data_IF_482865601777
#
_entry.id   IF_482865601777
#
_cell.length_a   1.000
_cell.length_b   1.000
_cell.length_c   1.000
_cell.angle_alpha   90.00
_cell.angle_beta   90.00
_cell.angle_gamma   90.00
#
_symmetry.space_group_name_H-M   'P 1'
#
loop_
_entity.id
_entity.type
_entity.pdbx_description
1 polymer ?
#
# COMPACT_ATOMS: atom_id res chain seq x y z
N UNK A 1 19.42 -6.19 5.17
CA UNK A 1 19.31 -7.29 4.98
C UNK A 1 18.31 -8.24 4.29
N UNK A 2 16.87 -8.08 5.02
CA UNK A 2 16.01 -8.47 4.57
C UNK A 2 14.85 -7.45 3.79
N UNK A 3 14.06 -6.55 4.30
CA UNK A 3 13.78 -5.90 3.77
C UNK A 3 14.32 -4.72 2.39
N UNK A 4 15.02 -4.52 2.27
CA UNK A 4 16.18 -3.71 1.00
C UNK A 4 16.31 -5.19 0.15
N UNK A 5 16.68 -5.69 0.45
CA UNK A 5 16.65 -7.49 -0.53
C UNK A 5 14.95 -7.81 -1.44
N UNK A 6 14.28 -7.67 -0.32
CA UNK A 6 12.75 -7.62 -0.84
C UNK A 6 12.28 -5.84 -1.79
N UNK A 7 12.96 -5.26 -1.49
CA UNK A 7 12.73 -3.96 -2.45
C UNK A 7 13.39 -3.85 -3.64
N UNK A 8 14.54 -4.09 -3.89
CA UNK A 8 15.14 -3.24 -4.68
C UNK A 8 15.87 -4.71 -5.37
N UNK A 9 15.51 -5.59 -5.05
CA UNK A 9 16.73 -6.89 -5.76
C UNK A 9 18.10 -7.47 -5.18
N UNK A 10 17.87 -8.84 -5.44
CA UNK A 10 19.37 -9.42 -4.78
C UNK A 10 20.79 -8.12 -5.18
N UNK A 11 20.49 -8.15 -6.44
CA UNK A 11 22.17 -7.75 -6.74
C UNK A 11 21.99 -6.06 -6.56
N UNK A 12 20.98 -5.44 -6.28
CA UNK A 12 21.34 -3.76 -6.15
C UNK A 12 21.68 -3.73 -4.95
N UNK A 13 20.36 -5.06 -3.86
CA UNK A 13 20.92 -5.08 -2.28
C UNK A 13 22.75 -5.35 -1.81
N UNK A 14 22.63 -5.91 -2.44
CA UNK A 14 24.02 -6.65 -2.27
C UNK A 14 25.25 -6.08 -2.76
N UNK A 15 25.46 -5.25 -3.78
CA UNK A 15 26.52 -3.60 -4.15
C UNK A 15 26.18 -2.47 -2.87
N UNK A 16 25.10 -2.33 -2.58
CA UNK A 16 24.43 -1.42 -1.32
C UNK A 16 25.24 -2.04 -0.29
N UNK A 17 24.92 -3.10 0.30
CA UNK A 17 25.52 -3.19 1.72
C UNK A 17 26.68 -3.69 1.38
N UNK A 18 27.41 -3.89 0.53
CA UNK A 18 28.94 -4.72 0.53
C UNK A 18 29.99 -3.44 0.70
N UNK A 19 29.75 -2.59 -0.49
CA UNK A 19 30.01 -1.17 -0.87
C UNK A 19 29.53 -0.14 -0.02
N UNK A 20 28.83 0.35 0.39
CA UNK A 20 28.36 1.36 1.30
C UNK A 20 27.66 2.71 0.18
N UNK A 21 27.32 2.49 -1.38
CA UNK A 21 27.82 3.38 -2.03
C UNK A 21 26.04 3.77 -1.62
N UNK A 22 25.85 5.03 -1.58
CA UNK A 22 24.63 5.68 -1.97
C UNK A 22 23.81 5.64 -3.14
N UNK A 23 22.60 6.07 -2.70
CA UNK A 23 21.46 5.82 -3.64
C UNK A 23 20.83 7.12 -3.91
N UNK A 24 20.74 7.54 -5.15
CA UNK A 24 19.69 8.85 -5.43
C UNK A 24 18.42 8.01 -5.48
N UNK A 25 17.91 9.45 -5.55
CA UNK A 25 15.92 9.62 -5.31
C UNK A 25 15.79 8.25 -6.67
N UNK A 26 16.21 9.14 -8.07
CA UNK A 26 15.69 8.47 -9.27
C UNK A 26 15.75 6.43 -9.35
N UNK A 27 17.05 6.69 -8.87
CA UNK A 27 17.55 4.76 -8.74
C UNK A 27 16.61 4.46 -7.85
N UNK A 28 16.46 5.25 -6.71
CA UNK A 28 15.54 4.26 -5.41
C UNK A 28 13.85 4.08 -6.51
N UNK A 29 13.46 5.02 -6.88
CA UNK A 29 12.37 4.83 -7.42
C UNK A 29 12.18 3.60 -8.53
N UNK A 30 12.83 3.99 -9.64
CA UNK A 30 13.59 2.47 -10.92
C UNK A 30 13.31 1.58 -9.92
N UNK A 31 14.45 0.71 -8.94
CA UNK A 31 14.29 -0.08 -8.06
C UNK A 31 13.42 -0.67 -7.34
N UNK A 32 11.86 0.14 -7.09
CA UNK A 32 10.83 -0.67 -6.67
C UNK A 32 11.43 0.16 -4.72
N UNK A 33 12.34 1.04 -4.41
CA UNK A 33 12.66 1.37 -2.90
C UNK A 33 11.57 2.54 -2.59
N UNK A 34 11.06 3.68 -3.48
CA UNK A 34 10.30 4.40 -3.14
C UNK A 34 9.18 4.47 -4.10
N UNK A 35 8.08 4.76 -3.70
CA UNK A 35 6.41 4.97 -5.01
C UNK A 35 6.35 5.91 -5.19
N UNK A 36 7.32 7.16 -5.38
CA UNK A 36 6.76 8.61 -6.02
C UNK A 36 8.38 9.22 -6.37
N UNK A 37 8.94 9.97 -6.61
CA UNK A 37 9.67 11.42 -6.63
C UNK A 37 9.16 12.60 -7.23
N UNK A 38 9.28 13.43 -6.03
CA UNK A 38 8.62 14.70 -6.84
C UNK A 38 9.47 15.72 -6.19
N UNK A 39 9.46 17.27 -6.88
CA UNK A 39 10.51 18.12 -6.61
C UNK A 39 10.70 18.10 -5.13
N UNK A 40 11.18 18.62 -4.52
CA UNK A 40 11.55 19.05 -2.36
C UNK A 40 10.79 20.02 -2.26
N UNK A 41 10.10 20.95 -2.76
CA UNK A 41 9.54 22.06 -2.67
C UNK A 41 8.23 21.73 -2.59
N UNK A 42 7.64 20.50 -2.90
CA UNK A 42 6.37 20.40 -2.86
C UNK A 42 6.28 18.68 -2.72
N UNK A 43 7.12 17.90 -1.85
CA UNK A 43 7.10 17.18 -1.28
C UNK A 43 5.56 17.06 0.06
N UNK A 44 6.07 18.19 0.88
CA UNK A 44 4.82 18.20 2.31
C UNK A 44 3.35 18.05 1.26
N UNK A 45 2.89 19.40 0.53
CA UNK A 45 1.90 19.09 -0.44
C UNK A 45 1.59 17.83 -0.88
N UNK A 46 2.37 17.36 -1.91
CA UNK A 46 2.08 15.56 -2.09
C UNK A 46 2.14 14.55 -1.37
N UNK A 47 2.53 14.31 -0.10
CA UNK A 47 2.38 13.73 1.10
C UNK A 47 0.95 13.95 1.84
N UNK A 48 1.14 15.48 1.92
CA UNK A 48 -0.63 15.75 1.96
C UNK A 48 -2.02 15.19 1.50
N UNK A 49 -1.52 15.50 0.21
CA UNK A 49 -2.97 15.01 -1.14
C UNK A 49 -2.87 13.48 -1.23
N UNK A 50 -1.51 12.54 -0.56
CA UNK A 50 -1.81 11.23 -0.69
C UNK A 50 -2.61 11.05 0.51
N UNK A 51 -2.41 11.18 1.71
CA UNK A 51 -2.69 10.90 3.13
C UNK A 51 -3.96 10.98 2.81
N UNK A 52 -4.65 12.06 2.64
CA UNK A 52 -5.75 12.69 2.25
C UNK A 52 -6.86 11.83 1.88
N UNK A 53 -6.36 11.13 0.55
CA UNK A 53 -7.00 10.30 -0.33
C UNK A 53 -6.81 8.60 0.22
N UNK A 54 -6.27 8.58 1.16
CA UNK A 54 -6.02 7.20 1.92
C UNK A 54 -7.21 7.52 3.16
N UNK A 55 -7.15 8.62 4.03
CA UNK A 55 -8.02 8.93 4.73
C UNK A 55 -9.57 9.24 4.51
N UNK A 56 -9.58 8.98 3.04
CA UNK A 56 -11.18 9.39 2.47
C UNK A 56 -11.52 8.10 2.30
N UNK A 57 -10.97 7.01 2.73
CA UNK A 57 -11.59 5.64 2.42
C UNK A 57 -11.93 5.09 3.86
N UNK A 58 -12.60 3.81 4.07
CA UNK A 58 -12.62 3.28 5.49
C UNK A 58 -11.41 2.55 5.94
N UNK A 59 -11.68 2.95 7.28
CA UNK A 59 -9.98 2.51 8.26
C UNK A 59 -9.96 1.26 7.72
N UNK A 60 -10.81 0.19 8.02
CA UNK A 60 -11.34 -1.27 8.21
C UNK A 60 -10.39 -1.81 6.87
N UNK A 61 -11.06 -1.42 5.56
CA UNK A 61 -11.00 -1.56 4.48
C UNK A 61 -9.48 -1.62 4.31
N UNK A 62 -8.80 -0.16 4.68
CA UNK A 62 -7.51 0.48 4.80
C UNK A 62 -5.97 -0.89 5.36
N UNK A 63 -6.90 -1.34 6.28
CA UNK A 63 -6.18 -2.30 7.08
C UNK A 63 -6.23 -3.44 6.58
N UNK A 64 -7.26 -4.05 6.08
CA UNK A 64 -7.42 -5.24 5.69
C UNK A 64 -6.42 -5.17 4.27
N UNK A 65 -6.26 -4.26 3.47
CA UNK A 65 -5.56 -4.17 2.36
C UNK A 65 -4.01 -3.86 2.31
N UNK A 66 -4.20 -3.24 3.68
CA UNK A 66 -2.24 -3.52 4.33
C UNK A 66 -2.36 -4.68 4.44
N UNK A 67 -2.84 -5.28 4.93
CA UNK A 67 -2.50 -6.65 5.74
C UNK A 67 -2.31 -7.66 4.89
N UNK A 68 -3.17 -8.03 3.62
CA UNK A 68 -3.24 -8.57 1.82
C UNK A 68 -1.99 -8.70 1.99
N UNK A 69 -1.71 -6.97 1.61
CA UNK A 69 0.03 -6.84 0.63
C UNK A 69 1.24 -7.47 1.40
N UNK A 70 0.75 -7.15 3.03
CA UNK A 70 2.40 -7.65 3.61
C UNK A 70 2.23 -8.97 3.38
N UNK A 71 1.45 -10.08 3.93
CA UNK A 71 0.99 -11.60 3.46
C UNK A 71 1.68 -11.77 2.48
N UNK A 72 1.50 -11.29 1.00
CA UNK A 72 2.15 -11.46 -0.27
C UNK A 72 3.40 -11.60 0.30
N UNK A 73 4.07 -11.18 1.42
CA UNK A 73 5.80 -11.30 1.14
C UNK A 73 5.86 -12.35 2.15
N UNK A 74 5.34 -13.50 2.91
CA UNK A 74 5.65 -14.39 3.96
C UNK A 74 4.99 -15.36 3.49
N UNK A 75 3.70 -15.72 2.11
CA UNK A 75 3.32 -16.75 1.84
C UNK A 75 3.35 -17.10 0.57
N UNK A 76 2.96 -18.38 -0.14
CA UNK A 76 2.70 -18.50 -1.47
C UNK A 76 1.61 -17.71 -2.44
N UNK A 77 1.76 -17.70 -3.47
CA UNK A 77 0.25 -16.74 -3.78
C UNK A 77 -0.61 -17.76 -4.21
N UNK A 78 -0.85 -18.69 -3.64
CA UNK A 78 -1.90 -19.45 -3.34
C UNK A 78 -2.58 -18.77 -1.92
N UNK A 79 -1.83 -19.21 -1.19
CA UNK A 79 -2.06 -18.93 0.46
C UNK A 79 -2.60 -17.85 0.62
N UNK A 80 -1.99 -16.62 -0.12
CA UNK A 80 -2.33 -15.05 -0.59
C UNK A 80 -3.60 -14.89 -0.69
N UNK A 81 -3.74 -15.55 -2.06
CA UNK A 81 -4.91 -15.54 -2.73
C UNK A 81 -6.29 -16.31 -1.84
N UNK A 82 -5.83 -17.37 -1.31
CA UNK A 82 -6.35 -17.86 -0.14
C UNK A 82 -7.53 -16.52 1.27
N UNK A 83 -6.06 -16.42 1.63
CA UNK A 83 -6.11 -15.40 2.78
C UNK A 83 -7.21 -14.12 2.28
N UNK A 84 -6.80 -13.09 1.34
CA UNK A 84 -7.33 -11.91 0.60
C UNK A 84 -8.99 -12.45 0.17
N UNK A 85 -9.30 -13.74 -0.16
CA UNK A 85 -10.48 -13.78 -0.68
C UNK A 85 -11.19 -14.03 1.41
N UNK A 86 -10.89 -14.47 1.89
CA UNK A 86 -11.37 -14.69 3.18
C UNK A 86 -11.45 -13.04 3.96
N UNK A 87 -10.59 -12.29 3.71
CA UNK A 87 -10.68 -11.25 4.28
C UNK A 87 -11.53 -10.35 3.65
N UNK A 88 -11.92 -10.41 1.67
CA UNK A 88 -12.77 -9.86 1.45
C UNK A 88 -14.12 -10.15 1.80
N UNK A 89 -14.54 -11.61 1.86
CA UNK A 89 -16.16 -11.90 2.52
C UNK A 89 -15.94 -11.38 4.06
N UNK A 90 -14.88 -11.57 4.72
CA UNK A 90 -15.19 -10.86 6.08
C UNK A 90 -15.47 -9.24 6.13
N UNK A 91 -15.36 -8.15 5.12
CA UNK A 91 -15.47 -6.97 4.47
C UNK A 91 -17.00 -6.94 4.61
N UNK A 92 -17.74 -7.81 3.77
CA UNK A 92 -18.98 -7.60 3.78
C UNK A 92 -19.84 -7.08 4.74
N UNK A 93 -19.35 -7.93 6.23
CA UNK A 93 -20.02 -7.69 7.51
C UNK A 93 -19.82 -6.29 8.05
N UNK A 94 -18.93 -5.50 6.70
CA UNK A 94 -18.90 -4.28 7.63
C UNK A 94 -19.90 -3.16 6.89
N UNK A 95 -20.37 -2.07 8.04
CA UNK A 95 -20.89 -0.75 7.35
C UNK A 95 -20.26 -0.46 6.19
N UNK A 96 -19.49 -0.20 6.37
CA UNK A 96 -18.52 0.82 5.15
C UNK A 96 -18.61 0.05 4.13
N UNK A 97 -18.73 -1.22 4.03
CA UNK A 97 -18.78 -1.85 2.39
C UNK A 97 -19.89 -1.64 2.24
N UNK A 98 -21.20 -1.59 2.79
CA UNK A 98 -22.21 -1.46 2.37
C UNK A 98 -22.78 -0.08 1.91
N UNK A 99 -22.11 1.16 2.73
CA UNK A 99 -22.17 2.84 2.51
C UNK A 99 -21.51 2.52 1.17
N UNK A 100 -20.05 1.84 0.98
CA UNK A 100 -19.39 2.49 0.15
C UNK A 100 -20.31 1.91 -1.31
N UNK A 101 -20.79 0.71 -1.47
CA UNK A 101 -21.52 0.32 -2.52
C UNK A 101 -22.43 1.26 -3.03
N UNK A 102 -22.92 1.82 -2.20
CA UNK A 102 -24.46 2.50 -2.26
C UNK A 102 -24.11 4.25 -2.74
N UNK A 103 -23.59 4.63 -2.16
CA UNK A 103 -22.97 5.79 -2.57
C UNK A 103 -22.36 5.37 -3.81
N UNK A 104 -21.53 4.42 -4.46
CA UNK A 104 -21.15 4.17 -5.61
C UNK A 104 -22.47 4.71 -6.36
N UNK A 105 -23.00 3.99 -6.15
CA UNK A 105 -24.57 3.55 -7.47
C UNK A 105 -25.67 4.78 -7.51
N UNK A 106 -25.19 5.53 -6.28
CA UNK A 106 -26.12 6.75 -5.73
C UNK A 106 -25.10 7.86 -6.26
N UNK A 107 -24.02 7.56 -6.72
CA UNK A 107 -22.52 8.73 -7.21
C UNK A 107 -22.52 10.14 -6.08
N UNK A 108 -23.03 9.43 -4.50
CA UNK A 108 -22.26 10.82 -4.26
C UNK A 108 -21.09 10.48 -3.31
N UNK A 109 -20.78 10.95 -2.70
CA UNK A 109 -19.88 10.51 -1.46
C UNK A 109 -19.79 9.71 -0.46
N UNK A 110 -19.25 8.54 -0.08
CA UNK A 110 -19.36 8.15 0.81
C UNK A 110 -18.84 8.84 2.33
N UNK A 111 -20.04 8.37 3.25
CA UNK A 111 -19.92 8.63 4.54
C UNK A 111 -18.90 7.32 5.49
N UNK A 112 -17.87 6.79 5.63
CA UNK A 112 -17.14 6.26 5.98
C UNK A 112 -17.94 6.30 8.03
N UNK A 113 -17.91 4.93 8.74
CA UNK A 113 -17.85 4.97 10.11
C UNK A 113 -16.47 4.01 10.50
N UNK A 114 -15.44 3.50 9.92
CA UNK A 114 -15.17 2.74 10.59
C UNK A 114 -15.55 1.67 11.31
N UNK A 115 -16.53 0.90 10.77
CA UNK A 115 -17.43 -0.10 11.04
C UNK A 115 -17.69 -1.34 10.09
#
# INVERSE_FOLDING_TARGET
TQRLTRAVGKSKSMDMHLTGRFMDAAEAERCGLVSRVVPVARLMEEVTKAAQKIVEKSAVTAMVVKECVNRAQETTLAEGLLFERRMFHAAFATDDQKEGMAAFLEKRQPQFRDR
#
